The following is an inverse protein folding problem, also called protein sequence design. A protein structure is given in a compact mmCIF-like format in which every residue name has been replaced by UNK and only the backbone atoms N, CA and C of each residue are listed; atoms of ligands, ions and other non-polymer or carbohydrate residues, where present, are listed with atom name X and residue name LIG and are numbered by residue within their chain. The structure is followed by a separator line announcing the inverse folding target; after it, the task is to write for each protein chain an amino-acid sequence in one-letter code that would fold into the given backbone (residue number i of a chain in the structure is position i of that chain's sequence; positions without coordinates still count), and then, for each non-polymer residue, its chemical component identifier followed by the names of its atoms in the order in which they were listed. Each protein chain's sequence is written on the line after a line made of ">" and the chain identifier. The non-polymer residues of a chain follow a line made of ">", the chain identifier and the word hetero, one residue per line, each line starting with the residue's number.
data_IF_069433016046
#
_entry.id   IF_069433016046
#
_cell.length_a   1.000
_cell.length_b   1.000
_cell.length_c   1.000
_cell.angle_alpha   90.00
_cell.angle_beta   90.00
_cell.angle_gamma   90.00
#
_symmetry.space_group_name_H-M   'P 1'
#
loop_
_entity.id
_entity.type
_entity.pdbx_description
1 polymer ?
#
# COMPACT_ATOMS: atom_id res chain seq x y z
N UNK A 1 9.62 9.77 11.93
CA UNK A 1 11.17 9.58 10.85
C UNK A 1 10.70 8.30 11.17
N UNK A 2 10.43 6.75 10.21
CA UNK A 2 10.38 5.82 9.79
C UNK A 2 10.57 5.54 8.06
N UNK A 3 10.18 6.65 7.32
CA UNK A 3 10.93 6.95 6.16
C UNK A 3 11.96 6.50 5.25
N UNK A 4 13.14 7.19 6.33
CA UNK A 4 14.57 6.49 5.68
C UNK A 4 14.68 5.38 6.74
N UNK A 5 14.43 4.59 7.88
CA UNK A 5 14.64 3.40 8.15
C UNK A 5 14.24 2.01 6.98
N UNK A 6 13.11 2.33 6.08
CA UNK A 6 12.28 1.86 5.13
C UNK A 6 13.13 1.98 3.86
N UNK A 7 14.47 2.84 3.78
CA UNK A 7 14.99 3.30 2.48
C UNK A 7 16.50 2.30 3.11
N UNK A 8 17.04 2.24 3.88
CA UNK A 8 17.96 1.27 4.66
C UNK A 8 18.02 -0.09 4.32
N UNK A 9 16.87 -0.37 4.84
CA UNK A 9 16.27 -1.97 4.80
C UNK A 9 16.26 -2.63 3.80
N UNK A 10 15.46 -1.48 2.77
CA UNK A 10 15.33 -2.01 0.99
C UNK A 10 17.36 -2.35 0.68
N UNK A 11 17.96 -1.52 0.79
CA UNK A 11 19.39 -2.28 0.48
C UNK A 11 20.22 -3.03 0.49
N UNK A 12 19.07 -3.69 1.75
CA UNK A 12 20.22 -5.24 3.19
C UNK A 12 19.18 -6.37 2.85
N UNK A 13 17.95 -6.17 1.94
CA UNK A 13 17.65 -7.91 2.14
C UNK A 13 16.67 -7.96 3.06
N UNK A 14 16.18 -6.79 3.55
CA UNK A 14 15.05 -7.31 5.23
C UNK A 14 13.74 -6.93 4.73
N UNK A 15 13.39 -6.40 3.51
CA UNK A 15 12.33 -6.04 3.04
C UNK A 15 11.48 -7.41 3.37
N UNK A 16 11.70 -8.79 3.50
CA UNK A 16 10.64 -9.55 3.72
C UNK A 16 9.90 -9.64 5.10
N UNK A 17 10.89 -9.19 6.05
CA UNK A 17 10.52 -9.22 7.46
C UNK A 17 9.88 -8.43 7.89
N UNK A 18 10.13 -7.21 7.13
CA UNK A 18 9.02 -6.03 7.43
C UNK A 18 7.66 -5.77 6.64
N UNK A 19 8.06 -6.91 5.33
CA UNK A 19 6.52 -6.83 4.74
C UNK A 19 5.48 -8.09 5.23
N UNK A 20 6.52 -9.15 6.10
CA UNK A 20 5.36 -9.78 6.90
C UNK A 20 4.85 -9.75 7.94
N UNK A 21 5.80 -8.59 9.00
CA UNK A 21 4.86 -7.82 9.59
C UNK A 21 4.30 -7.28 9.66
N UNK A 22 4.16 -6.33 8.77
CA UNK A 22 2.98 -5.07 8.41
C UNK A 22 1.65 -5.81 7.67
N UNK A 23 1.59 -7.27 7.01
CA UNK A 23 1.19 -8.11 6.78
C UNK A 23 -0.04 -8.60 7.74
N UNK A 24 0.46 -9.55 8.54
CA UNK A 24 0.27 -9.37 9.88
C UNK A 24 -0.90 -8.85 10.47
N UNK A 25 -0.19 -7.38 11.06
CA UNK A 25 -0.82 -5.97 11.51
C UNK A 25 -1.94 -5.43 10.39
N UNK A 26 -1.82 -5.45 8.77
CA UNK A 26 -2.63 -5.10 8.03
C UNK A 26 -4.00 -6.17 7.95
N UNK A 27 -3.68 -7.43 8.25
CA UNK A 27 -4.78 -8.27 8.64
C UNK A 27 -5.64 -8.41 9.96
N UNK A 28 -4.53 -7.79 10.82
CA UNK A 28 -5.55 -7.89 12.43
C UNK A 28 -5.93 -5.95 12.40
N UNK A 29 -5.67 -5.15 11.84
CA UNK A 29 -6.44 -3.47 11.39
C UNK A 29 -6.37 -3.42 9.97
N UNK A 30 -7.05 -4.41 9.16
CA UNK A 30 -7.73 -3.52 7.97
C UNK A 30 -7.81 -2.38 7.70
N UNK A 31 -8.87 -1.52 8.87
CA UNK A 31 -8.89 0.01 8.57
C UNK A 31 -7.74 0.69 9.15
N UNK A 32 -6.92 0.33 9.39
CA UNK A 32 -5.84 1.18 9.79
C UNK A 32 -4.94 1.34 8.48
N UNK A 33 -5.32 2.66 7.54
CA UNK A 33 -4.93 2.92 6.28
C UNK A 33 -3.64 3.05 6.38
N UNK A 34 -2.81 4.00 7.32
CA UNK A 34 -1.51 3.93 7.79
C UNK A 34 -0.38 2.57 7.70
N UNK A 35 -1.08 1.45 8.07
CA UNK A 35 -0.14 0.35 7.54
C UNK A 35 -0.18 -0.13 6.48
N UNK A 36 -1.69 0.07 6.10
CA UNK A 36 -2.11 -0.42 4.05
C UNK A 36 -0.85 0.55 3.55
N UNK A 37 -1.04 1.66 3.66
CA UNK A 37 0.11 2.40 3.03
C UNK A 37 1.69 2.53 3.14
N UNK A 38 1.82 1.90 4.55
CA UNK A 38 3.68 1.07 4.54
C UNK A 38 3.44 0.16 3.98
N UNK A 39 2.77 -0.53 3.62
CA UNK A 39 3.01 -2.02 2.92
C UNK A 39 2.90 -2.16 1.82
N UNK A 40 2.41 -1.04 1.13
CA UNK A 40 2.12 -0.94 -0.22
C UNK A 40 3.41 -0.52 -0.91
N UNK A 41 3.93 0.74 0.38
CA UNK A 41 5.16 0.98 -0.17
C UNK A 41 6.31 0.29 -0.42
N UNK A 42 6.22 -0.68 0.88
CA UNK A 42 7.37 -1.66 1.32
C UNK A 42 7.25 -2.50 -0.10
N UNK A 43 5.87 -2.68 -0.42
CA UNK A 43 5.97 -4.12 -1.91
C UNK A 43 6.02 -3.21 -2.76
N UNK A 44 5.85 -2.19 -3.17
CA UNK A 44 6.25 -1.40 -4.53
C UNK A 44 7.82 -1.61 -4.68
N UNK A 45 8.24 -1.22 -3.69
CA UNK A 45 10.15 -1.09 -4.00
C UNK A 45 10.99 -2.22 -3.19
N UNK A 46 10.20 -3.59 -3.31
CA UNK A 46 10.75 -4.82 -3.33
C UNK A 46 10.52 -5.11 -4.70
N UNK A 47 9.15 -5.04 -5.55
CA UNK A 47 9.26 -5.06 -6.69
C UNK A 47 7.59 -5.94 -6.33
N UNK A 48 7.52 -5.90 -5.45
CA UNK A 48 6.51 -7.07 -5.33
C UNK A 48 4.45 -6.48 -5.83
N UNK A 49 4.65 -5.85 -6.68
CA UNK A 49 3.51 -4.68 -7.17
C UNK A 49 2.41 -5.97 -7.25
N UNK A 50 1.98 -6.78 -7.59
CA UNK A 50 0.70 -7.46 -7.35
C UNK A 50 0.26 -7.51 -6.23
N UNK A 51 1.46 -8.15 -5.03
CA UNK A 51 0.68 -7.95 -3.98
C UNK A 51 0.34 -6.29 -3.62
N UNK A 52 1.17 -5.36 -3.58
CA UNK A 52 0.99 -3.84 -3.20
C UNK A 52 -0.92 -4.11 -3.92
N UNK A 53 -0.93 -4.04 -5.15
CA UNK A 53 -2.08 -3.98 -5.80
C UNK A 53 -3.54 -4.86 -4.90
N UNK A 54 -3.22 -5.67 -4.57
CA UNK A 54 -4.24 -6.68 -3.43
C UNK A 54 -3.86 -6.32 -1.96
N UNK A 55 -3.53 -5.49 -1.62
CA UNK A 55 -3.02 -4.97 -0.45
C UNK A 55 -4.06 -3.56 -0.38
N UNK A 56 -3.71 -2.67 -1.44
CA UNK A 56 -4.61 -1.76 -1.77
C UNK A 56 -5.82 -2.06 -1.70
N UNK A 57 -6.39 -3.11 -3.10
CA UNK A 57 -8.06 -3.28 -2.87
C UNK A 57 -8.29 -3.52 -1.89
N UNK A 58 -8.17 -4.53 -0.81
CA UNK A 58 -8.74 -5.06 0.46
C UNK A 58 -9.33 -3.89 1.14
N UNK A 59 -8.11 -3.29 1.18
CA UNK A 59 -8.27 -1.99 2.01
C UNK A 59 -9.12 -1.29 1.29
N UNK A 60 -9.30 -0.62 0.40
CA UNK A 60 -10.49 0.26 -0.58
C UNK A 60 -12.01 -0.65 -0.13
N UNK A 61 -11.71 -1.80 -0.27
CA UNK A 61 -13.03 -2.82 0.10
C UNK A 61 -14.22 -2.74 1.41
N UNK A 62 -12.73 -2.93 2.76
CA UNK A 62 -12.89 -2.66 3.94
C UNK A 62 -13.61 -0.87 4.19
N UNK A 63 -12.25 0.23 3.55
CA UNK A 63 -13.30 1.14 4.26
C UNK A 63 -14.48 2.07 3.51
N UNK A 64 -14.81 1.00 2.09
CA UNK A 64 -15.59 1.63 1.51
C UNK A 64 -17.09 0.72 2.30
N UNK A 65 -16.92 -0.36 2.35
CA UNK A 65 -17.70 -1.22 2.75
C UNK A 65 -18.42 -1.18 3.81
N UNK A 66 -16.90 -0.96 4.85
CA UNK A 66 -17.15 -1.18 6.25
C UNK A 66 -17.68 0.46 7.15
N UNK A 67 -17.06 1.57 6.42
CA UNK A 67 -16.98 2.51 7.16
C UNK A 67 -17.81 3.70 6.12
N UNK A 68 -18.00 3.78 4.99
CA UNK A 68 -18.59 4.00 3.78
C UNK A 68 -18.06 5.66 3.93
N UNK A 69 -16.51 5.81 3.90
CA UNK A 69 -15.99 6.71 3.91
C UNK A 69 -14.64 6.46 2.85
N UNK A 70 -14.90 7.77 1.76
CA UNK A 70 -13.57 7.67 0.94
C UNK A 70 -12.11 7.15 1.53
N UNK A 71 -11.17 6.17 0.71
CA UNK A 71 -9.84 6.45 1.62
C UNK A 71 -9.23 7.66 1.26
N UNK A 72 -8.33 7.50 2.40
CA UNK A 72 -6.83 9.00 2.33
C UNK A 72 -6.43 9.12 1.23
N UNK A 73 -5.94 10.07 1.46
CA UNK A 73 -4.64 10.91 -0.07
C UNK A 73 -3.75 9.98 -0.19
N UNK A 74 -3.12 9.80 1.49
CA UNK A 74 -1.85 8.83 1.81
C UNK A 74 -1.96 7.56 1.17
N UNK A 75 -3.11 6.73 1.28
CA UNK A 75 -3.13 5.64 0.64
C UNK A 75 -2.91 5.41 -0.35
N UNK A 76 -3.64 6.37 -1.69
CA UNK A 76 -3.63 6.45 -3.04
C UNK A 76 -2.29 7.00 -3.70
N UNK A 77 -1.59 8.10 -2.85
CA UNK A 77 -0.46 8.13 -3.31
C UNK A 77 0.46 7.26 -3.11
N UNK A 78 0.36 6.31 -1.84
CA UNK A 78 1.49 5.22 -1.74
C UNK A 78 1.09 4.31 -3.00
N UNK A 79 0.12 3.99 -3.52
CA UNK A 79 -0.15 2.76 -4.65
C UNK A 79 0.17 3.41 -5.85
N UNK A 80 -0.01 4.81 -6.23
CA UNK A 80 0.42 5.64 -7.26
C UNK A 80 1.99 5.49 -7.49
N UNK A 81 2.40 5.26 -5.94
CA UNK A 81 3.90 5.49 -6.19
C UNK A 81 4.62 4.41 -6.24
N UNK A 82 3.72 2.90 -5.76
CA UNK A 82 4.25 1.46 -5.72
C UNK A 82 4.08 1.22 -7.53
N UNK A 83 3.00 1.50 -8.20
CA UNK A 83 3.09 1.83 -9.86
C UNK A 83 4.12 2.59 -10.65
N UNK A 84 4.59 3.39 -10.21
CA UNK A 84 5.24 4.12 -10.61
C UNK A 84 6.52 4.07 -11.44
N UNK A 85 7.07 2.85 -10.80
CA UNK A 85 8.40 2.28 -11.21
C UNK A 85 7.87 0.81 -12.69
N UNK A 86 6.40 0.85 -12.68
CA UNK A 86 5.99 -0.21 -13.74
C UNK A 86 5.28 0.07 -14.88
N UNK A 87 5.39 1.04 -16.11
CA UNK A 87 4.66 1.33 -16.89
C UNK A 87 3.98 0.01 -17.52
N UNK A 88 3.34 -0.85 -16.97
CA UNK A 88 2.82 -2.22 -17.70
C UNK A 88 1.61 -2.03 -16.32
N UNK A 89 1.66 -1.79 -15.74
CA UNK A 89 0.42 -1.76 -14.56
C UNK A 89 -0.35 -0.09 -14.72
N UNK A 90 -1.36 -0.21 -15.31
CA UNK A 90 -2.28 0.71 -15.79
C UNK A 90 -2.62 0.90 -14.35
N UNK A 91 -2.96 1.56 -13.37
CA UNK A 91 -3.83 1.50 -12.20
C UNK A 91 -5.40 1.96 -12.78
N UNK A 92 -6.07 1.18 -13.15
CA UNK A 92 -7.81 1.07 -13.94
C UNK A 92 -8.37 1.81 -12.46
N UNK A 93 -7.64 2.52 -11.59
CA UNK A 93 -8.46 2.54 -10.12
C UNK A 93 -7.57 3.81 -9.52
N UNK A 94 -8.51 4.38 -8.88
CA UNK A 94 -9.51 4.74 -8.30
C UNK A 94 -10.71 5.25 -9.35
N UNK A 95 -11.59 4.97 -9.09
CA UNK A 95 -12.89 5.87 -9.65
C UNK A 95 -12.32 7.18 -8.72
N UNK A 96 -12.07 8.47 -9.09
CA UNK A 96 -11.67 9.76 -7.97
C UNK A 96 -13.30 10.23 -9.28
N UNK A 97 -14.50 10.19 -8.35
CA UNK A 97 -15.48 11.17 -8.60
C UNK A 97 -15.09 12.38 -8.87
N UNK A 98 -14.39 13.27 -9.75
CA UNK A 98 -13.90 14.16 -10.47
C UNK A 98 -15.04 15.11 -10.34
N UNK A 99 -15.11 15.58 -9.38
CA UNK A 99 -15.66 17.12 -8.80
C UNK A 99 -15.10 18.14 -8.13
#
# INVERSE_FOLDING_TARGET
>A
MIEQLVDLDITLGRHDRIIGELRALTAEFPLRERLCTQLITALGRSGRRAEAVRVFRSSWEHVVSEAGIEPSRDLDDAFHGALADDPRVIPQWPPYSSE
#
